data_IF_110537934951
#
_entry.id   IF_110537934951
#
_cell.length_a   1.000
_cell.length_b   1.000
_cell.length_c   1.000
_cell.angle_alpha   90.00
_cell.angle_beta   90.00
_cell.angle_gamma   90.00
#
_symmetry.space_group_name_H-M   'P 1'
#
loop_
_entity.id
_entity.type
_entity.pdbx_description
1 polymer ?
#
# COMPACT_ATOMS: atom_id res chain seq x y z
N UNK A 1 4.00 15.15 -2.66
CA UNK A 1 4.26 14.14 -1.39
C UNK A 1 6.08 13.82 -2.06
N UNK A 2 6.95 14.19 -1.29
CA UNK A 2 8.45 13.54 -1.63
C UNK A 2 8.66 12.50 -0.91
N UNK A 3 9.16 11.84 -1.39
CA UNK A 3 10.05 10.73 -1.05
C UNK A 3 11.30 10.79 -0.31
N UNK A 4 11.97 9.64 0.27
CA UNK A 4 13.17 9.72 1.00
C UNK A 4 14.19 10.39 0.21
N UNK A 5 14.44 10.45 -1.07
CA UNK A 5 15.74 11.32 -1.89
C UNK A 5 15.28 12.82 -2.18
N UNK A 6 13.75 13.35 -1.63
CA UNK A 6 13.61 14.44 -1.42
C UNK A 6 12.49 15.29 -2.60
N UNK A 7 12.32 13.81 -3.65
CA UNK A 7 11.74 14.16 -4.76
C UNK A 7 10.42 14.33 -4.97
N UNK A 8 10.01 15.31 -5.77
CA UNK A 8 8.34 15.44 -5.63
C UNK A 8 7.95 14.03 -6.41
N UNK A 9 6.85 13.16 -6.10
CA UNK A 9 5.94 12.44 -6.90
C UNK A 9 5.03 13.10 -7.68
N UNK A 10 4.92 12.55 -9.02
CA UNK A 10 4.09 12.94 -9.86
C UNK A 10 2.82 12.86 -9.62
N UNK A 11 1.45 13.22 -9.86
CA UNK A 11 0.33 12.58 -9.39
C UNK A 11 -0.05 11.28 -9.89
N UNK A 12 0.07 10.68 -10.99
CA UNK A 12 0.04 9.10 -11.32
C UNK A 12 0.86 8.43 -9.94
N UNK A 13 2.39 8.75 -9.68
CA UNK A 13 2.91 8.02 -8.62
C UNK A 13 1.89 8.44 -6.85
N UNK A 14 1.60 9.22 -6.82
CA UNK A 14 0.53 9.93 -5.21
C UNK A 14 -0.57 8.53 -5.94
N UNK A 15 -1.17 9.12 -6.55
CA UNK A 15 -2.59 8.31 -6.64
C UNK A 15 -2.08 6.42 -6.32
N UNK A 16 -0.87 6.38 -6.65
CA UNK A 16 -0.56 4.66 -6.78
C UNK A 16 -0.30 4.32 -5.04
N UNK A 17 0.68 5.42 -4.64
CA UNK A 17 0.97 5.17 -3.22
C UNK A 17 -0.49 5.37 -1.58
N UNK A 18 -1.47 6.41 -2.48
CA UNK A 18 -2.69 6.85 -1.76
C UNK A 18 -3.71 5.39 -1.55
N UNK A 19 -3.54 4.44 -2.97
CA UNK A 19 -4.51 3.20 -3.28
C UNK A 19 -3.58 2.23 -2.25
N UNK A 20 -2.42 2.14 -2.03
CA UNK A 20 -1.66 1.20 -1.14
C UNK A 20 -2.05 1.72 0.12
N UNK A 21 -1.75 2.71 0.45
CA UNK A 21 -2.26 3.26 1.93
C UNK A 21 -3.85 2.77 2.71
N UNK A 22 -4.92 3.32 1.25
CA UNK A 22 -5.85 2.94 1.85
C UNK A 22 -6.63 1.50 2.10
N UNK A 23 -5.60 0.70 0.95
CA UNK A 23 -5.63 -1.10 1.56
C UNK A 23 -5.08 -1.18 2.36
N UNK A 24 -4.07 -0.73 3.10
CA UNK A 24 -3.49 -1.28 4.40
C UNK A 24 -4.58 -1.01 5.35
N UNK A 25 -4.96 0.54 5.84
CA UNK A 25 -6.00 0.66 6.22
C UNK A 25 -7.74 0.15 6.13
N UNK A 26 -8.17 -0.28 5.38
CA UNK A 26 -8.85 -1.57 4.71
C UNK A 26 -8.46 -3.15 5.56
N UNK A 27 -7.50 -3.63 5.52
CA UNK A 27 -7.06 -4.71 5.77
C UNK A 27 -6.54 -4.48 7.47
N UNK A 28 -5.89 -3.71 8.33
CA UNK A 28 -5.84 -3.34 9.21
C UNK A 28 -6.98 -3.63 10.41
N UNK A 29 -8.10 -2.29 9.80
CA UNK A 29 -9.29 -1.72 10.63
C UNK A 29 -10.90 -2.40 9.84
N UNK A 30 -10.62 -3.39 8.80
CA UNK A 30 -11.53 -3.91 8.53
C UNK A 30 -12.05 -5.67 8.73
N UNK A 31 -13.17 -5.27 9.67
CA UNK A 31 -13.65 -6.17 10.15
C UNK A 31 -14.43 -7.28 9.73
N UNK A 32 -15.06 -6.64 8.25
CA UNK A 32 -16.37 -7.09 7.66
C UNK A 32 -15.91 -7.73 6.55
N UNK A 33 -14.69 -8.15 6.25
CA UNK A 33 -14.13 -8.49 4.77
C UNK A 33 -14.90 -9.80 4.57
N UNK A 34 -15.37 -10.12 3.16
CA UNK A 34 -15.64 -11.84 3.38
C UNK A 34 -14.20 -12.20 2.39
N UNK A 35 -14.09 -13.32 2.89
CA UNK A 35 -12.73 -14.29 3.16
C UNK A 35 -11.70 -13.74 1.75
N UNK A 36 -12.56 -14.02 0.50
CA UNK A 36 -11.90 -13.59 -0.42
C UNK A 36 -11.85 -12.08 -1.37
N UNK A 37 -12.43 -11.07 -0.52
CA UNK A 37 -12.15 -9.73 -0.49
C UNK A 37 -10.97 -9.38 0.52
N UNK A 38 -10.53 -10.16 1.80
CA UNK A 38 -9.30 -9.74 2.53
C UNK A 38 -8.38 -10.62 1.56
N UNK A 39 -8.27 -11.59 1.18
CA UNK A 39 -7.00 -12.28 0.02
C UNK A 39 -7.14 -11.46 -0.72
N UNK A 40 -7.84 -10.94 -1.51
CA UNK A 40 -7.76 -10.39 -3.06
C UNK A 40 -6.60 -8.79 -2.57
N UNK A 41 -7.45 -8.40 -1.65
CA UNK A 41 -6.80 -7.04 -1.11
C UNK A 41 -5.06 -7.06 -0.52
N UNK A 42 -5.25 -8.14 -0.25
CA UNK A 42 -3.64 -8.35 0.71
C UNK A 42 -2.63 -8.64 -0.50
N UNK A 43 -3.35 -9.27 -1.47
CA UNK A 43 -2.45 -9.83 -3.08
C UNK A 43 -2.30 -8.11 -3.81
N UNK A 44 -3.45 -7.12 -3.79
CA UNK A 44 -3.10 -6.18 -4.49
C UNK A 44 -2.06 -5.06 -3.14
N UNK A 45 -1.79 -5.07 -1.78
CA UNK A 45 -1.14 -4.82 -1.01
C UNK A 45 0.27 -5.30 -1.19
N UNK A 46 0.44 -6.31 -1.19
CA UNK A 46 1.45 -6.96 -2.18
C UNK A 46 2.23 -6.21 -2.93
N UNK A 47 0.86 -6.32 -4.41
CA UNK A 47 2.00 -5.55 -5.41
C UNK A 47 2.41 -4.34 -5.21
N UNK A 48 1.45 -3.29 -4.74
CA UNK A 48 1.62 -1.78 -4.49
C UNK A 48 2.94 -1.60 -3.78
N UNK A 49 3.18 -2.72 -2.72
CA UNK A 49 4.06 -2.12 -1.37
C UNK A 49 5.49 -2.54 -2.44
N UNK A 50 5.76 -3.45 -3.51
CA UNK A 50 6.79 -2.59 -4.43
C UNK A 50 6.72 -1.99 -5.25
N UNK A 51 5.70 -1.16 -5.54
CA UNK A 51 5.87 0.12 -6.27
C UNK A 51 6.19 1.11 -5.21
N UNK A 52 5.28 1.10 -3.85
CA UNK A 52 5.74 2.15 -2.83
C UNK A 52 7.44 2.11 -2.38
N UNK A 53 8.04 0.82 -2.15
CA UNK A 53 9.42 0.68 -2.14
C UNK A 53 10.49 1.16 -3.24
N UNK A 54 9.68 1.15 -4.50
CA UNK A 54 10.55 1.38 -5.65
C UNK A 54 10.29 2.46 -5.74
N UNK A 55 9.50 3.88 -5.25
CA UNK A 55 9.38 5.27 -4.90
C UNK A 55 10.35 5.60 -4.11
N UNK A 56 11.20 4.78 -3.26
CA UNK A 56 11.84 5.30 -2.10
C UNK A 56 11.10 5.91 -1.24
N UNK A 57 10.22 5.31 -0.77
CA UNK A 57 8.95 5.79 0.40
C UNK A 57 9.67 4.76 1.21
N UNK A 58 9.27 4.44 2.38
CA UNK A 58 8.76 3.30 3.64
C UNK A 58 7.67 2.90 3.55
N UNK A 59 7.11 2.34 3.38
CA UNK A 59 6.21 0.88 3.36
C UNK A 59 5.79 0.52 4.42
N UNK A 60 6.81 0.14 5.29
CA UNK A 60 7.15 -0.59 6.68
C UNK A 60 6.95 -2.65 5.88
N UNK A 61 6.35 -3.11 6.55
CA UNK A 61 6.68 -4.32 6.24
C UNK A 61 5.52 -5.32 6.02
N UNK A 62 5.59 -6.10 5.26
CA UNK A 62 4.79 -7.32 4.52
C UNK A 62 3.19 -7.90 5.76
N UNK A 63 4.39 -8.49 6.24
CA UNK A 63 4.14 -9.18 7.69
C UNK A 63 3.31 -8.56 9.16
N UNK A 64 3.19 -7.40 8.81
CA UNK A 64 2.39 -6.11 9.69
C UNK A 64 1.36 -6.50 8.93
N UNK A 65 0.87 -6.20 7.86
CA UNK A 65 -0.23 -5.68 6.96
C UNK A 65 -1.06 -7.29 6.59
N UNK A 66 -0.43 -8.34 7.24
CA UNK A 66 -0.95 -9.83 7.13
C UNK A 66 -1.32 -10.62 5.67
N UNK A 67 -0.11 -10.05 4.66
CA UNK A 67 0.59 -10.79 3.66
C UNK A 67 1.38 -11.18 3.80
#
# INVERSE_FOLDING_TARGET
>A
MKNAMGVELSESERSLVECYQGLVRILKDGKDLAPFERRNALKAVAALWQVVNGLDLDPGQLYEIGA
#
